data_IF_827711846595
#
_entry.id   IF_827711846595
#
_cell.length_a   1.000
_cell.length_b   1.000
_cell.length_c   1.000
_cell.angle_alpha   90.00
_cell.angle_beta   90.00
_cell.angle_gamma   90.00
#
_symmetry.space_group_name_H-M   'P 1'
#
loop_
_entity.id
_entity.type
_entity.pdbx_description
1 polymer ?
#
# COMPACT_ATOMS: atom_id res chain seq x y z
N UNK A 1 -8.88 35.29 5.28
CA UNK A 1 -9.24 34.11 4.25
C UNK A 1 -9.21 32.77 5.12
N UNK A 2 -9.82 31.75 5.15
CA UNK A 2 -8.99 30.80 6.39
C UNK A 2 -8.07 30.32 5.30
N UNK A 3 -7.39 29.65 5.80
CA UNK A 3 -6.10 29.06 5.18
C UNK A 3 -6.09 27.53 5.64
N UNK A 4 -7.09 26.59 4.15
CA UNK A 4 -7.26 25.65 4.27
C UNK A 4 -5.68 25.09 4.02
N UNK A 5 -5.48 23.59 4.41
CA UNK A 5 -4.34 22.96 3.86
C UNK A 5 -4.63 21.44 3.52
N UNK A 6 -4.21 21.11 2.21
CA UNK A 6 -4.15 20.00 2.05
C UNK A 6 -2.90 19.14 2.11
N UNK A 7 -2.82 18.04 2.92
CA UNK A 7 -1.46 17.05 3.34
C UNK A 7 -1.55 15.77 3.11
N UNK A 8 -0.63 15.33 3.37
CA UNK A 8 -0.67 13.70 3.03
C UNK A 8 0.06 13.22 4.37
N UNK A 9 -0.70 12.34 4.65
CA UNK A 9 -0.45 11.55 6.26
C UNK A 9 0.29 9.97 6.09
N UNK A 10 1.54 9.66 6.44
CA UNK A 10 1.81 8.30 6.18
C UNK A 10 2.06 7.79 7.28
N UNK A 11 1.31 6.90 7.09
CA UNK A 11 1.04 6.41 8.79
C UNK A 11 1.82 4.36 8.80
N UNK A 12 2.59 4.24 9.60
CA UNK A 12 2.72 2.78 9.60
C UNK A 12 2.76 2.36 10.62
N UNK A 13 1.62 0.94 10.10
CA UNK A 13 0.81 0.28 11.04
C UNK A 13 1.69 -1.32 10.79
N UNK A 14 2.82 -0.95 11.25
CA UNK A 14 3.39 -2.25 11.13
C UNK A 14 3.25 -3.31 12.28
N UNK A 15 2.98 -4.51 12.61
CA UNK A 15 2.66 -5.48 13.29
C UNK A 15 1.20 -5.12 14.19
N UNK A 16 0.45 -4.05 13.76
CA UNK A 16 -1.35 -3.80 14.29
C UNK A 16 -2.39 -5.32 13.21
N UNK A 17 -2.36 -5.47 14.11
CA UNK A 17 -3.36 -6.57 13.91
C UNK A 17 -4.73 -6.43 14.25
N UNK A 18 -5.26 -5.53 14.85
CA UNK A 18 -7.11 -5.36 14.68
C UNK A 18 -7.59 -3.58 14.39
N UNK A 19 -8.34 -3.70 14.49
CA UNK A 19 -8.94 -2.44 14.06
C UNK A 19 -9.10 -1.56 15.15
N UNK A 20 -9.19 -2.16 16.40
CA UNK A 20 -9.15 -0.75 17.28
C UNK A 20 -7.59 0.17 17.49
N UNK A 21 -6.97 -0.47 17.54
CA UNK A 21 -5.35 -0.54 17.50
C UNK A 21 -5.23 0.64 16.45
N UNK A 22 -5.44 0.25 15.16
CA UNK A 22 -5.37 0.89 14.02
C UNK A 22 -5.94 2.34 13.88
N UNK A 23 -7.38 2.15 14.24
CA UNK A 23 -7.91 3.44 14.78
C UNK A 23 -6.97 4.79 15.69
N UNK A 24 -6.67 3.86 16.50
CA UNK A 24 -6.00 4.97 17.50
C UNK A 24 -4.79 5.13 17.11
N UNK A 25 -3.96 4.45 16.52
CA UNK A 25 -2.70 4.92 15.71
C UNK A 25 -3.18 5.87 15.14
N UNK A 26 -4.62 6.25 14.07
CA UNK A 26 -4.56 7.29 13.21
C UNK A 26 -5.21 8.20 13.70
N UNK A 27 -5.61 7.90 14.69
CA UNK A 27 -5.93 9.57 15.60
C UNK A 27 -4.88 9.94 16.55
N UNK A 28 -4.20 9.12 16.71
CA UNK A 28 -2.77 9.83 17.54
C UNK A 28 -1.82 10.59 16.42
N UNK A 29 -1.79 10.02 15.47
CA UNK A 29 -1.11 10.86 14.40
C UNK A 29 -1.95 11.71 13.79
N UNK A 30 -3.01 11.86 14.01
CA UNK A 30 -3.64 13.50 13.13
C UNK A 30 -3.96 14.12 14.58
N UNK A 31 -3.81 13.89 15.65
CA UNK A 31 -3.50 14.86 16.75
C UNK A 31 -2.43 15.38 16.58
N UNK A 32 -1.20 14.81 16.31
CA UNK A 32 0.47 15.27 15.92
C UNK A 32 0.66 16.07 15.40
N UNK A 33 -0.09 15.85 13.83
CA UNK A 33 -0.07 16.52 12.93
C UNK A 33 -1.06 18.22 12.99
N UNK A 34 -2.08 18.15 13.41
CA UNK A 34 -3.27 19.09 13.65
C UNK A 34 -2.82 19.89 14.89
N UNK A 35 -1.80 19.38 16.12
CA UNK A 35 -0.76 19.98 16.93
C UNK A 35 0.16 21.00 16.23
N UNK A 36 0.79 20.46 14.92
CA UNK A 36 1.90 21.22 14.39
C UNK A 36 1.86 22.44 13.52
N UNK A 37 0.03 22.54 13.02
CA UNK A 37 -0.27 23.12 12.09
C UNK A 37 -1.18 24.93 12.46
N UNK A 38 -1.25 24.37 14.40
CA UNK A 38 -1.63 25.33 15.21
C UNK A 38 -2.74 26.44 14.36
N UNK A 39 -3.48 26.62 14.32
CA UNK A 39 -5.14 27.23 13.91
C UNK A 39 -5.18 27.06 12.35
N UNK A 40 -5.07 25.80 12.07
CA UNK A 40 -5.67 25.88 10.49
C UNK A 40 -6.43 24.67 10.01
N UNK A 41 -7.20 25.07 9.29
CA UNK A 41 -8.29 23.56 8.76
C UNK A 41 -7.45 22.76 8.11
N UNK A 42 -7.74 21.79 8.45
CA UNK A 42 -6.65 20.04 7.31
C UNK A 42 -8.09 19.28 6.31
N UNK A 43 -7.38 19.34 5.23
CA UNK A 43 -7.65 17.86 4.26
C UNK A 43 -6.89 17.17 4.35
N UNK A 44 -7.43 15.78 4.95
CA UNK A 44 -6.02 14.94 4.74
C UNK A 44 -6.01 13.54 3.87
N UNK A 45 -4.90 13.38 3.62
CA UNK A 45 -4.94 12.46 2.48
C UNK A 45 -4.02 11.03 3.58
N UNK A 46 -4.79 9.80 3.82
CA UNK A 46 -3.71 9.16 4.79
C UNK A 46 -3.33 7.75 3.60
N UNK A 47 -2.38 7.56 3.97
CA UNK A 47 -1.72 6.29 3.23
C UNK A 47 -0.90 5.56 4.50
N UNK A 48 -1.80 4.54 4.55
CA UNK A 48 -1.29 3.30 5.43
C UNK A 48 -0.34 2.17 5.19
N UNK A 49 1.16 1.77 5.74
CA UNK A 49 1.97 1.42 5.23
C UNK A 49 2.46 0.24 6.24
N UNK A 50 3.84 -0.32 5.98
CA UNK A 50 4.28 -1.55 6.57
C UNK A 50 3.32 -3.17 6.74
N UNK A 51 3.91 -3.45 7.25
CA UNK A 51 3.76 -5.48 7.39
C UNK A 51 2.79 -5.26 8.35
N UNK A 52 1.43 -5.99 7.66
CA UNK A 52 -0.09 -5.99 8.67
C UNK A 52 -0.72 -7.42 8.48
N UNK A 53 -1.36 -8.19 9.56
CA UNK A 53 -2.24 -9.15 9.52
C UNK A 53 -3.44 -8.38 8.85
N UNK A 54 -3.76 -7.25 8.91
CA UNK A 54 -5.04 -6.82 8.28
C UNK A 54 -5.10 -6.41 6.96
N UNK A 55 -3.60 -6.74 6.16
CA UNK A 55 -4.03 -6.37 4.73
C UNK A 55 -4.62 -6.87 3.95
N UNK A 56 -4.84 -7.76 3.58
CA UNK A 56 -5.97 -8.66 2.83
C UNK A 56 -7.43 -7.38 3.10
N UNK A 57 -7.42 -7.30 4.31
CA UNK A 57 -8.87 -6.51 4.94
C UNK A 57 -8.98 -5.51 4.58
N UNK A 58 -7.75 -4.45 4.57
CA UNK A 58 -7.21 -3.13 4.02
C UNK A 58 -7.62 -3.20 2.58
N UNK A 59 -7.36 -4.38 1.87
CA UNK A 59 -7.64 -3.84 0.32
C UNK A 59 -8.79 -3.81 0.21
N UNK A 60 -10.05 -3.90 0.87
CA UNK A 60 -11.48 -3.89 0.47
C UNK A 60 -12.06 -2.33 0.84
N UNK A 61 -12.27 -2.31 -0.46
CA UNK A 61 -12.68 -0.80 -0.65
C UNK A 61 -14.14 0.18 -0.15
N UNK A 62 -14.66 -1.07 0.97
CA UNK A 62 -16.23 -0.70 1.77
C UNK A 62 -15.51 -0.94 3.21
N UNK A 63 -14.48 -1.58 3.82
CA UNK A 63 -13.59 -1.46 4.83
C UNK A 63 -13.02 -0.17 4.68
N UNK A 64 -12.28 0.49 3.43
CA UNK A 64 -11.66 1.77 3.80
C UNK A 64 -12.43 2.58 3.95
N UNK A 65 -13.83 2.86 3.10
CA UNK A 65 -15.11 3.78 3.22
C UNK A 65 -14.89 3.69 4.68
N UNK A 66 -15.53 2.56 5.40
CA UNK A 66 -15.84 2.60 6.90
C UNK A 66 -14.87 3.22 7.94
N UNK A 67 -13.65 2.66 8.12
CA UNK A 67 -12.47 3.26 8.46
C UNK A 67 -12.74 4.87 8.00
N UNK A 68 -12.27 5.33 7.12
CA UNK A 68 -12.85 6.64 6.91
C UNK A 68 -14.21 7.58 7.61
N UNK A 69 -14.71 6.92 7.48
CA UNK A 69 -16.09 7.27 8.11
C UNK A 69 -16.16 7.45 9.85
N UNK A 70 -15.80 6.12 10.74
CA UNK A 70 -15.45 5.89 11.65
C UNK A 70 -14.45 7.51 12.07
N UNK A 71 -13.05 7.31 11.21
CA UNK A 71 -11.80 8.36 11.62
C UNK A 71 -12.68 10.07 11.53
N UNK A 72 -13.56 10.09 10.62
CA UNK A 72 -14.24 11.31 10.25
C UNK A 72 -15.18 11.57 11.04
N UNK A 73 -15.85 10.63 12.11
CA UNK A 73 -17.18 11.07 13.15
C UNK A 73 -16.37 11.28 14.32
N UNK A 74 -15.19 11.22 14.47
CA UNK A 74 -14.24 11.76 15.95
C UNK A 74 -13.45 13.07 15.53
N UNK A 75 -13.81 13.41 14.60
CA UNK A 75 -13.48 14.61 14.44
C UNK A 75 -14.18 15.62 13.79
N UNK A 76 -15.79 15.24 13.56
CA UNK A 76 -16.52 16.39 13.21
C UNK A 76 -16.81 17.56 13.93
N UNK A 77 -16.21 18.04 15.43
CA UNK A 77 -16.38 18.75 16.15
C UNK A 77 -15.23 19.91 16.36
N UNK A 78 -13.98 19.56 15.74
CA UNK A 78 -12.55 20.03 15.38
C UNK A 78 -12.79 21.63 14.86
N UNK A 79 -11.99 22.16 16.31
CA UNK A 79 -12.36 23.97 15.41
C UNK A 79 -10.53 24.17 15.56
N UNK A 80 -9.50 24.50 14.25
CA UNK A 80 -9.98 24.18 13.22
C UNK A 80 -10.12 22.73 12.93
N UNK A 81 -11.37 22.84 12.17
CA UNK A 81 -11.36 21.28 11.12
C UNK A 81 -10.34 20.22 10.96
N UNK A 82 -10.34 19.34 10.86
CA UNK A 82 -9.69 17.96 10.44
C UNK A 82 -11.10 17.54 9.58
N UNK A 83 -10.13 16.82 8.02
CA UNK A 83 -11.31 15.95 7.65
C UNK A 83 -10.30 14.96 6.85
N UNK A 84 -10.50 13.43 7.18
CA UNK A 84 -9.73 12.74 6.12
C UNK A 84 -10.65 12.67 4.62
N UNK A 85 -10.00 13.12 3.50
CA UNK A 85 -10.69 12.79 2.62
C UNK A 85 -10.47 11.59 1.64
N UNK A 86 -9.36 10.54 1.80
CA UNK A 86 -9.33 9.69 1.49
C UNK A 86 -8.27 8.29 2.12
N UNK A 87 -8.48 7.24 2.13
CA UNK A 87 -7.35 6.08 2.48
C UNK A 87 -6.89 5.62 1.12
N UNK A 88 -5.23 5.48 1.29
CA UNK A 88 -4.53 4.87 0.55
C UNK A 88 -4.02 3.85 1.09
N UNK A 89 -3.83 2.38 0.89
CA UNK A 89 -3.04 1.28 1.31
C UNK A 89 -1.81 0.57 0.57
N UNK A 90 -0.98 0.88 0.82
CA UNK A 90 0.22 0.43 0.77
C UNK A 90 0.98 -0.57 1.46
N UNK A 91 0.45 -1.48 2.16
CA UNK A 91 0.68 -2.25 3.25
C UNK A 91 0.42 -3.64 2.55
N UNK A 92 1.73 -4.06 3.18
CA UNK A 92 2.48 -5.98 2.66
C UNK A 92 1.82 -6.60 4.09
N UNK A 93 1.54 -7.79 3.48
CA UNK A 93 1.20 -9.04 4.63
C UNK A 93 2.10 -9.32 5.17
N UNK A 94 2.03 -9.98 6.35
CA UNK A 94 2.67 -10.91 7.30
C UNK A 94 2.69 -12.04 6.79
N UNK A 95 3.77 -12.15 5.42
CA UNK A 95 4.78 -13.51 5.13
C UNK A 95 5.69 -13.44 5.66
N UNK A 96 6.29 -14.67 6.40
CA UNK A 96 8.00 -15.02 6.48
C UNK A 96 8.11 -15.03 5.07
N UNK A 97 8.47 -14.31 4.12
CA UNK A 97 9.19 -13.99 2.89
C UNK A 97 10.38 -15.20 3.35
N UNK A 98 11.14 -14.84 4.14
CA UNK A 98 12.29 -15.27 4.33
C UNK A 98 12.27 -17.52 4.77
N UNK A 99 11.49 -17.28 5.81
CA UNK A 99 10.34 -19.34 5.62
C UNK A 99 9.79 -19.31 4.41
N UNK A 100 9.19 -18.82 3.77
CA UNK A 100 8.62 -19.42 2.16
C UNK A 100 9.65 -19.17 1.12
N UNK A 101 10.53 -18.58 1.34
CA UNK A 101 11.62 -18.30 0.46
C UNK A 101 13.17 -19.82 0.94
N UNK A 102 12.87 -19.96 1.74
CA UNK A 102 13.56 -21.10 2.34
C UNK A 102 12.81 -22.71 2.05
N UNK A 103 11.71 -22.59 1.55
CA UNK A 103 10.83 -23.77 1.52
C UNK A 103 11.46 -24.22 0.21
N UNK A 104 11.41 -25.95 0.21
CA UNK A 104 12.07 -26.96 -0.68
C UNK A 104 10.78 -27.25 -2.04
N UNK A 105 9.61 -26.32 -1.85
CA UNK A 105 8.49 -25.94 -2.59
C UNK A 105 8.20 -25.32 -3.91
N UNK A 106 7.45 -24.97 -4.55
CA UNK A 106 7.26 -24.18 -5.77
C UNK A 106 7.37 -22.93 -5.39
N UNK A 107 6.30 -22.67 -4.37
CA UNK A 107 6.69 -21.34 -3.50
C UNK A 107 7.33 -20.73 -3.35
N UNK A 108 9.05 -21.09 -2.29
CA UNK A 108 10.48 -20.81 -2.03
C UNK A 108 11.05 -21.13 -3.47
N UNK A 109 11.04 -21.90 -4.56
CA UNK A 109 11.83 -21.95 -5.77
C UNK A 109 11.67 -20.38 -6.54
N UNK A 110 10.12 -20.09 -6.36
CA UNK A 110 9.30 -18.79 -7.48
C UNK A 110 10.17 -17.51 -6.32
N UNK A 111 10.34 -17.49 -4.73
CA UNK A 111 10.93 -16.30 -4.16
C UNK A 111 11.84 -16.25 -4.51
N UNK A 112 13.00 -17.50 -4.27
CA UNK A 112 14.15 -17.11 -4.52
C UNK A 112 14.51 -16.96 -6.43
N UNK A 113 13.45 -17.37 -7.10
CA UNK A 113 13.54 -16.87 -8.55
C UNK A 113 13.70 -15.53 -8.92
N UNK A 114 12.67 -14.53 -8.20
CA UNK A 114 11.99 -13.30 -8.24
C UNK A 114 13.13 -12.38 -7.77
N UNK A 115 14.03 -12.89 -6.65
CA UNK A 115 14.83 -12.21 -5.84
C UNK A 115 16.23 -12.44 -6.76
N UNK A 116 16.54 -13.30 -7.15
CA UNK A 116 17.66 -13.36 -8.47
C UNK A 116 17.17 -12.34 -9.33
N UNK A 117 16.37 -12.44 -9.99
CA UNK A 117 15.80 -11.01 -10.89
C UNK A 117 16.19 -9.71 -10.63
N UNK A 118 15.84 -9.23 -9.08
CA UNK A 118 15.74 -8.57 -7.95
C UNK A 118 17.17 -7.86 -8.40
N UNK A 119 18.27 -8.61 -7.87
CA UNK A 119 19.60 -8.16 -7.51
C UNK A 119 20.05 -8.28 -9.27
N UNK A 120 19.68 -8.65 -10.63
CA UNK A 120 20.04 -8.33 -11.93
C UNK A 120 19.40 -7.82 -12.50
N UNK A 121 19.44 -6.32 -12.52
CA UNK A 121 18.69 -5.47 -13.16
C UNK A 121 18.62 -5.90 -14.72
N UNK A 122 19.81 -6.20 -15.80
CA UNK A 122 19.57 -6.06 -16.66
C UNK A 122 18.74 -7.89 -17.09
N UNK A 123 18.76 -9.03 -16.18
CA UNK A 123 17.50 -10.07 -16.32
C UNK A 123 16.06 -9.57 -16.00
N UNK A 124 16.19 -8.69 -14.71
CA UNK A 124 14.85 -8.33 -14.75
C UNK A 124 14.43 -7.46 -16.15
N UNK A 125 14.83 -6.65 -16.47
CA UNK A 125 14.18 -6.14 -17.42
C UNK A 125 13.87 -6.58 -18.73
N UNK A 126 14.60 -7.72 -18.67
CA UNK A 126 14.17 -8.63 -20.18
C UNK A 126 13.26 -9.51 -19.84
N UNK A 127 12.84 -10.11 -18.32
CA UNK A 127 11.56 -10.51 -17.68
C UNK A 127 10.72 -9.69 -18.37
N UNK A 128 11.06 -8.69 -18.10
CA UNK A 128 9.80 -7.76 -17.97
C UNK A 128 9.33 -7.34 -19.64
N UNK A 129 10.29 -7.38 -20.11
CA UNK A 129 10.06 -7.35 -21.75
C UNK A 129 9.36 -8.20 -22.08
N UNK A 130 10.00 -9.57 -21.89
CA UNK A 130 9.24 -10.60 -22.83
C UNK A 130 8.03 -11.07 -21.79
N UNK A 131 7.53 -10.43 -20.47
CA UNK A 131 6.22 -10.70 -20.28
C UNK A 131 5.10 -9.94 -20.49
N UNK A 132 6.09 -8.53 -21.10
CA UNK A 132 5.24 -7.05 -22.10
C UNK A 132 4.40 -7.89 -23.42
N UNK A 133 6.02 -8.64 -23.93
CA UNK A 133 5.71 -9.12 -25.26
C UNK A 133 4.48 -9.24 -25.67
N UNK A 134 3.26 -10.32 -25.22
CA UNK A 134 2.38 -10.45 -25.58
C UNK A 134 1.23 -9.40 -25.59
N UNK A 135 1.43 -8.00 -25.20
CA UNK A 135 1.06 -6.89 -25.11
C UNK A 135 0.98 -5.68 -25.69
N UNK A 136 2.25 -5.70 -26.67
CA UNK A 136 2.67 -4.89 -27.54
C UNK A 136 1.59 -4.49 -28.47
N UNK A 137 0.73 -5.62 -29.22
CA UNK A 137 0.00 -5.09 -30.07
C UNK A 137 -0.90 -4.46 -30.19
N UNK A 138 -1.06 -4.08 -28.79
CA UNK A 138 -2.46 -3.15 -28.29
C UNK A 138 -2.33 -2.25 -27.73
N UNK A 139 -3.49 -1.58 -27.54
CA UNK A 139 -3.18 0.01 -26.65
C UNK A 139 -2.94 -0.04 -25.76
N UNK A 140 -3.01 -1.49 -24.84
CA UNK A 140 -2.39 -1.11 -23.33
C UNK A 140 -1.01 -1.57 -23.23
N UNK A 141 -0.45 -2.38 -24.58
CA UNK A 141 1.37 -1.87 -25.04
C UNK A 141 1.63 -1.04 -25.12
N UNK A 142 1.22 0.61 -25.57
CA UNK A 142 1.02 1.50 -25.35
C UNK A 142 1.52 2.44 -24.13
N UNK A 143 0.74 2.02 -22.97
CA UNK A 143 0.58 2.39 -21.70
C UNK A 143 2.06 1.91 -20.96
N UNK A 144 2.06 0.52 -21.47
CA UNK A 144 3.13 -0.54 -20.45
C UNK A 144 4.21 -0.18 -21.18
N UNK A 145 4.63 0.49 -22.13
CA UNK A 145 6.25 0.39 -22.58
C UNK A 145 6.18 2.04 -22.57
N UNK A 146 5.66 3.01 -21.56
CA UNK A 146 5.33 4.54 -21.37
C UNK A 146 5.82 4.36 -19.63
N UNK A 147 5.89 3.25 -18.96
CA UNK A 147 5.91 3.51 -17.80
C UNK A 147 7.13 3.42 -17.38
N UNK A 148 7.55 4.47 -16.10
CA UNK A 148 8.77 4.42 -15.29
C UNK A 148 9.39 2.80 -14.65
N UNK A 149 10.74 3.21 -14.78
CA UNK A 149 11.34 2.22 -13.70
C UNK A 149 10.79 1.83 -12.60
N UNK A 150 10.24 3.06 -11.83
CA UNK A 150 9.42 3.24 -10.44
C UNK A 150 7.94 2.43 -10.36
N UNK A 151 7.34 2.78 -11.41
CA UNK A 151 5.88 2.29 -11.55
C UNK A 151 6.19 0.80 -12.13
N UNK A 152 7.35 0.16 -13.12
CA UNK A 152 7.19 -1.38 -13.21
C UNK A 152 7.70 -2.03 -11.72
N UNK A 153 8.90 -1.59 -11.07
CA UNK A 153 9.17 -2.20 -10.15
C UNK A 153 7.45 -2.03 -9.16
N UNK A 154 7.10 -1.39 -8.78
CA UNK A 154 5.39 -1.27 -7.89
C UNK A 154 4.48 -2.17 -8.62
N UNK A 155 4.66 -2.57 -10.16
CA UNK A 155 3.65 -3.11 -10.69
C UNK A 155 4.75 -4.93 -10.81
N UNK A 156 5.43 -4.88 -10.77
CA UNK A 156 6.35 -6.26 -9.82
C UNK A 156 6.26 -6.90 -8.71
N UNK A 157 6.23 -5.57 -7.26
CA UNK A 157 5.85 -6.10 -6.12
C UNK A 157 4.73 -6.46 -5.95
N UNK A 158 3.73 -5.39 -6.68
CA UNK A 158 2.24 -6.48 -6.26
C UNK A 158 1.95 -7.79 -7.10
N UNK A 159 2.64 -7.56 -8.09
CA UNK A 159 2.09 -9.19 -8.58
C UNK A 159 2.92 -10.61 -7.52
N UNK A 160 4.44 -10.35 -7.42
CA UNK A 160 4.64 -11.04 -6.25
C UNK A 160 3.72 -11.59 -5.33
N UNK A 161 3.20 -10.47 -4.81
CA UNK A 161 2.47 -10.30 -3.47
C UNK A 161 0.69 -10.96 -3.94
N UNK A 162 0.47 -10.77 -4.89
CA UNK A 162 -0.90 -11.46 -6.17
C UNK A 162 -0.49 -13.36 -5.86
N UNK A 163 0.56 -13.36 -6.73
CA UNK A 163 0.85 -14.37 -6.98
C UNK A 163 1.26 -15.35 -5.77
N UNK A 164 2.25 -14.92 -4.43
CA UNK A 164 1.93 -15.75 -3.20
C UNK A 164 0.83 -15.80 -2.49
N UNK A 165 -0.44 -14.60 -3.05
CA UNK A 165 -1.18 -14.89 -2.15
C UNK A 165 -2.26 -16.23 -3.26
N UNK A 166 -2.21 -16.05 -4.30
CA UNK A 166 -2.68 -17.10 -5.26
C UNK A 166 -2.56 -18.50 -4.84
N UNK A 167 -1.23 -18.67 -4.49
CA UNK A 167 -0.44 -20.28 -4.35
C UNK A 167 -0.57 -20.62 -3.08
N UNK A 168 -1.15 -19.73 -1.90
CA UNK A 168 -1.81 -20.08 -0.74
C UNK A 168 -3.16 -20.46 -0.24
N UNK A 169 -3.52 -20.07 -1.38
CA UNK A 169 -5.24 -20.33 -1.26
C UNK A 169 -5.60 -21.99 -1.72
N UNK A 170 -5.63 -22.58 -0.29
CA UNK A 170 -6.44 -23.84 -0.33
C UNK A 170 -7.39 -23.91 -0.43
#
# INVERSE_FOLDING_TARGET
>A
TSDLILDYLTINIEGIEDQESLLSKINGEIEKISNAYSNRSMILRLILSGRTAMHTMLKDLAMQAELVDIANEQLTDTDPFCRIDRLQVQTMPIADINKLANANDFTGDLLRTIETYQQHPEMQNEMIDNALAGFKPSQMGRYLNNLTKEEKMKILEQAKWILINELNKD
#
